data_IF_565761071014
#
_entry.id   IF_565761071014
#
_cell.length_a   1.000
_cell.length_b   1.000
_cell.length_c   1.000
_cell.angle_alpha   90.00
_cell.angle_beta   90.00
_cell.angle_gamma   90.00
#
_symmetry.space_group_name_H-M   'P 1'
#
loop_
_entity.id
_entity.type
_entity.pdbx_description
1 polymer ?
#
# COMPACT_ATOMS: atom_id res chain seq x y z
N UNK A 1 16.36 -36.19 -18.51
CA UNK A 1 15.53 -34.76 -18.80
C UNK A 1 14.89 -34.55 -17.83
N UNK A 2 15.16 -33.73 -16.92
CA UNK A 2 14.70 -33.31 -15.70
C UNK A 2 13.86 -32.11 -15.72
N UNK A 3 12.73 -32.00 -15.42
CA UNK A 3 11.78 -30.78 -16.06
C UNK A 3 11.54 -30.15 -14.83
N UNK A 4 12.33 -29.00 -15.19
CA UNK A 4 12.20 -27.41 -14.29
C UNK A 4 10.66 -27.05 -14.79
N UNK A 5 9.82 -27.16 -13.57
CA UNK A 5 8.55 -26.89 -13.40
C UNK A 5 9.02 -25.18 -12.87
N UNK A 6 9.70 -24.76 -13.26
CA UNK A 6 10.09 -23.21 -12.24
C UNK A 6 8.95 -22.47 -11.92
N UNK A 7 8.46 -22.40 -10.51
CA UNK A 7 7.44 -21.93 -9.94
C UNK A 7 7.59 -20.16 -10.03
N UNK A 8 6.77 -19.94 -11.21
CA UNK A 8 6.79 -18.48 -11.20
C UNK A 8 6.15 -17.80 -9.75
N UNK A 9 6.97 -17.28 -9.35
CA UNK A 9 6.92 -16.71 -8.01
C UNK A 9 5.32 -15.88 -8.35
N UNK A 10 4.30 -16.51 -7.74
CA UNK A 10 2.94 -16.02 -8.05
C UNK A 10 3.09 -14.95 -7.26
N UNK A 11 3.13 -13.79 -7.60
CA UNK A 11 3.16 -12.08 -6.99
C UNK A 11 2.11 -11.81 -5.88
N UNK A 12 2.48 -12.40 -4.80
CA UNK A 12 1.64 -12.52 -3.77
C UNK A 12 1.79 -10.87 -3.46
N UNK A 13 0.13 -10.11 -3.76
CA UNK A 13 0.04 -8.80 -3.91
C UNK A 13 0.82 -7.73 -2.50
N UNK A 14 2.38 -7.26 -3.20
CA UNK A 14 3.31 -6.72 -2.40
C UNK A 14 2.64 -5.69 -1.80
N UNK A 15 2.24 -5.34 -0.18
CA UNK A 15 2.63 -4.65 0.82
C UNK A 15 1.18 -3.61 0.77
N UNK A 16 0.74 -3.32 -0.23
CA UNK A 16 -0.52 -2.33 -0.73
C UNK A 16 -1.83 -3.07 -0.29
N UNK A 17 -2.82 -2.90 1.04
CA UNK A 17 -3.74 -3.22 1.69
C UNK A 17 -4.37 -2.30 1.22
N UNK A 18 -5.42 -2.36 0.25
CA UNK A 18 -5.99 -1.43 -0.51
C UNK A 18 -7.20 -1.17 0.17
N UNK A 19 -7.71 -1.96 1.52
CA UNK A 19 -8.48 -1.00 2.36
C UNK A 19 -8.13 0.34 3.28
N UNK A 20 -6.65 0.49 3.64
CA UNK A 20 -6.14 1.80 4.34
C UNK A 20 -6.82 2.71 3.30
N UNK A 21 -6.63 2.64 2.04
CA UNK A 21 -6.98 3.63 0.85
C UNK A 21 -8.52 4.19 1.31
N UNK A 22 -9.06 3.10 1.27
CA UNK A 22 -10.42 3.45 1.66
C UNK A 22 -11.02 4.13 2.54
N UNK A 23 -10.44 3.40 3.85
CA UNK A 23 -10.37 4.15 4.96
C UNK A 23 -9.85 5.53 4.99
N UNK A 24 -8.92 6.00 4.98
CA UNK A 24 -8.60 6.95 4.24
C UNK A 24 -9.46 8.31 3.92
N UNK A 25 -9.58 7.97 2.04
CA UNK A 25 -10.66 8.95 1.77
C UNK A 25 -11.84 9.16 2.48
N UNK A 26 -12.62 7.88 3.17
CA UNK A 26 -13.93 7.99 3.46
C UNK A 26 -13.37 9.14 4.89
N UNK A 27 -12.67 8.85 5.33
CA UNK A 27 -12.20 10.16 6.60
C UNK A 27 -11.80 11.21 6.14
N UNK A 28 -10.93 11.86 5.41
CA UNK A 28 -10.55 12.73 4.47
C UNK A 28 -11.85 13.28 3.73
N UNK A 29 -13.49 12.77 3.25
CA UNK A 29 -14.02 13.04 2.45
C UNK A 29 -14.94 13.84 3.66
N UNK A 30 -15.40 12.99 5.02
CA UNK A 30 -15.60 13.88 6.04
C UNK A 30 -14.95 14.70 7.01
N UNK A 31 -13.76 14.90 6.98
CA UNK A 31 -13.18 16.04 7.48
C UNK A 31 -13.50 17.36 6.18
N UNK A 32 -13.12 17.05 4.84
CA UNK A 32 -13.56 17.82 4.19
C UNK A 32 -14.89 18.78 3.75
N UNK A 33 -15.56 17.67 4.49
CA UNK A 33 -17.20 18.58 4.65
C UNK A 33 -17.41 19.15 6.31
N UNK A 34 -16.56 18.49 6.46
CA UNK A 34 -16.49 19.41 8.03
C UNK A 34 -16.01 20.57 7.93
N UNK A 35 -14.40 20.66 7.22
CA UNK A 35 -13.78 22.14 6.89
C UNK A 35 -14.60 22.63 5.44
N UNK A 36 -16.07 22.65 4.84
CA UNK A 36 -16.47 22.84 3.59
C UNK A 36 -15.35 23.09 2.59
N UNK A 37 -13.96 22.40 2.64
CA UNK A 37 -13.27 21.91 1.58
C UNK A 37 -13.13 20.29 1.23
N UNK A 38 -13.44 20.14 0.45
CA UNK A 38 -13.44 18.93 0.14
C UNK A 38 -12.44 18.22 -0.88
N UNK A 39 -11.60 18.99 -1.30
CA UNK A 39 -10.30 19.02 -2.07
C UNK A 39 -9.12 18.87 -1.39
N UNK A 40 -9.44 19.49 -0.09
CA UNK A 40 -8.61 19.78 1.46
C UNK A 40 -8.48 18.27 2.15
N UNK A 41 -10.20 17.77 1.86
CA UNK A 41 -10.24 16.77 2.83
C UNK A 41 -9.68 15.76 2.17
N UNK A 42 -9.78 15.17 0.76
CA UNK A 42 -9.49 14.38 -0.25
C UNK A 42 -7.50 14.73 -0.38
N UNK A 43 -7.26 15.29 -0.41
CA UNK A 43 -5.80 14.97 -0.22
C UNK A 43 -5.11 14.78 0.79
N UNK A 44 -5.38 15.34 2.37
CA UNK A 44 -5.21 14.79 3.39
C UNK A 44 -5.61 13.05 3.86
N UNK A 45 -6.91 12.63 3.38
CA UNK A 45 -7.58 11.41 3.46
C UNK A 45 -6.93 10.38 2.36
N UNK A 46 -6.31 10.92 1.38
CA UNK A 46 -5.86 9.78 0.42
C UNK A 46 -3.87 9.86 1.38
N UNK A 47 -3.75 10.82 1.58
CA UNK A 47 -1.73 11.09 1.90
C UNK A 47 -2.44 10.20 3.28
N UNK A 48 -2.46 10.12 4.25
CA UNK A 48 -2.85 9.45 4.99
C UNK A 48 -3.28 7.75 5.16
N UNK A 49 -4.10 7.22 4.37
CA UNK A 49 -4.73 6.14 3.97
C UNK A 49 -3.59 5.24 2.84
N UNK A 50 -2.36 6.34 2.01
CA UNK A 50 -1.44 5.86 1.35
C UNK A 50 -0.39 5.95 2.45
N UNK A 51 -0.11 6.82 3.88
CA UNK A 51 0.60 6.21 4.66
C UNK A 51 0.44 4.97 5.17
N UNK A 52 -0.63 5.08 5.95
CA UNK A 52 -1.04 3.92 6.72
C UNK A 52 -0.99 2.49 5.92
N UNK A 53 -1.32 2.33 4.53
CA UNK A 53 -0.99 1.28 3.32
C UNK A 53 0.37 0.89 3.39
N UNK A 54 1.27 1.99 3.33
CA UNK A 54 3.06 1.87 3.07
C UNK A 54 3.23 1.62 3.97
N UNK A 55 2.82 1.42 5.04
CA UNK A 55 3.42 1.38 6.70
C UNK A 55 3.68 -0.10 7.04
N UNK A 56 2.65 -1.09 6.31
CA UNK A 56 1.93 -2.25 6.67
C UNK A 56 2.97 -3.00 5.36
N UNK A 57 3.28 -2.25 4.10
CA UNK A 57 4.36 -2.78 3.13
C UNK A 57 5.76 -2.87 3.74
N UNK A 58 5.83 -4.04 4.72
CA UNK A 58 7.05 -4.67 5.26
C UNK A 58 8.08 -4.44 3.82
N UNK A 59 9.53 -3.95 4.36
CA UNK A 59 10.52 -3.82 3.25
C UNK A 59 10.55 -5.99 3.15
N UNK A 60 11.00 -6.59 1.80
CA UNK A 60 11.22 -7.45 1.34
C UNK A 60 12.43 -7.83 1.94
N UNK A 61 12.39 -8.53 2.69
CA UNK A 61 13.92 -9.30 3.48
C UNK A 61 14.25 -9.81 1.51
N UNK A 62 14.93 -9.16 1.19
CA UNK A 62 15.53 -9.47 -0.06
C UNK A 62 17.01 -10.33 0.43
N UNK A 63 16.78 -11.35 0.65
CA UNK A 63 17.76 -12.22 1.40
C UNK A 63 19.37 -11.77 0.80
N UNK A 64 19.79 -11.97 1.58
CA UNK A 64 21.69 -11.51 1.68
C UNK A 64 21.92 -12.40 0.95
N UNK A 65 22.45 -11.57 -0.53
CA UNK A 65 23.42 -11.80 -1.53
C UNK A 65 25.11 -11.05 -1.16
N UNK A 66 25.67 -11.82 -0.19
CA UNK A 66 26.81 -11.88 0.34
C UNK A 66 27.48 -11.85 -1.38
N UNK A 67 28.04 -10.74 -2.07
CA UNK A 67 29.84 -10.64 -2.03
C UNK A 67 29.84 -10.84 -3.45
N UNK A 68 31.01 -10.62 -4.24
CA UNK A 68 32.12 -10.93 -4.56
C UNK A 68 33.13 -10.47 -3.95
#
# INVERSE_FOLDING_TARGET
MNNSNNQRPERQPDGFSPQYLGIGVALGVALGLAFGNIALGIAIGVALGAAFGSMRAGPTPDSEEEQP
#
